data_IF_990401702807
#
_entry.id   IF_990401702807
#
_cell.length_a   1.000
_cell.length_b   1.000
_cell.length_c   1.000
_cell.angle_alpha   90.00
_cell.angle_beta   90.00
_cell.angle_gamma   90.00
#
_symmetry.space_group_name_H-M   'P 1'
#
loop_
_entity.id
_entity.type
_entity.pdbx_description
1 polymer ?
#
# COMPACT_ATOMS: atom_id res chain seq x y z
N UNK A 1 -7.09 -13.24 4.36
CA UNK A 1 -8.36 -12.91 4.75
C UNK A 1 -8.88 -13.24 5.83
N UNK A 2 -9.44 -12.70 6.47
CA UNK A 2 -10.12 -13.20 7.82
C UNK A 2 -11.17 -14.05 7.00
N UNK A 3 -11.58 -15.14 8.10
CA UNK A 3 -12.43 -15.96 7.85
C UNK A 3 -13.27 -15.68 7.46
N UNK A 4 -14.37 -16.09 6.00
CA UNK A 4 -15.56 -15.62 5.67
C UNK A 4 -17.28 -15.20 6.41
N UNK A 5 -17.00 -16.46 7.85
CA UNK A 5 -17.90 -15.92 8.70
C UNK A 5 -17.69 -14.36 9.75
N UNK A 6 -16.74 -14.10 9.77
CA UNK A 6 -16.43 -12.86 10.40
C UNK A 6 -16.91 -11.98 9.70
N UNK A 7 -16.54 -11.84 8.13
CA UNK A 7 -17.14 -10.50 6.93
C UNK A 7 -18.69 -10.73 7.29
N UNK A 8 -19.62 -11.59 7.65
CA UNK A 8 -20.64 -11.55 7.67
C UNK A 8 -21.33 -10.76 9.00
N UNK A 9 -20.50 -10.54 9.75
CA UNK A 9 -20.74 -10.34 11.06
C UNK A 9 -21.21 -8.66 11.15
N UNK A 10 -22.43 -8.45 11.40
CA UNK A 10 -22.68 -6.60 11.39
C UNK A 10 -22.22 -5.53 12.43
N UNK A 11 -20.76 -6.58 12.65
CA UNK A 11 -20.18 -5.49 14.11
C UNK A 11 -18.75 -5.80 13.90
N UNK A 12 -18.42 -6.64 12.03
CA UNK A 12 -17.03 -6.62 11.63
C UNK A 12 -16.23 -5.18 11.85
N UNK A 13 -15.08 -5.12 12.89
CA UNK A 13 -14.38 -3.66 12.54
C UNK A 13 -13.66 -4.29 12.04
N UNK A 14 -12.75 -3.81 11.22
CA UNK A 14 -11.76 -4.16 10.28
C UNK A 14 -10.49 -2.95 10.77
N UNK A 15 -9.60 -3.11 11.71
CA UNK A 15 -8.28 -2.45 11.77
C UNK A 15 -7.26 -2.42 11.36
N UNK A 16 -6.46 -1.87 11.10
CA UNK A 16 -4.88 -1.95 10.33
C UNK A 16 -4.43 -3.09 11.46
N UNK A 17 -3.02 -4.07 11.21
CA UNK A 17 -2.29 -4.44 12.46
C UNK A 17 -2.16 -3.81 13.35
N UNK A 18 -1.56 -3.61 14.45
CA UNK A 18 -0.91 -2.17 15.06
C UNK A 18 0.21 -1.80 14.85
N UNK A 19 1.26 -2.32 14.27
CA UNK A 19 2.51 -2.15 13.68
C UNK A 19 2.47 -1.87 12.01
N UNK A 20 1.39 -1.69 11.62
CA UNK A 20 1.57 -1.46 9.95
C UNK A 20 1.92 -0.02 9.87
N UNK A 21 1.49 0.79 10.57
CA UNK A 21 2.10 2.35 10.43
C UNK A 21 3.79 2.35 10.54
N UNK A 22 4.17 1.81 11.16
CA UNK A 22 5.88 2.01 11.88
C UNK A 22 6.18 1.15 10.50
N UNK A 23 5.93 0.12 10.02
CA UNK A 23 6.45 -0.89 9.16
C UNK A 23 5.99 0.42 7.75
N UNK A 24 5.08 0.79 7.74
CA UNK A 24 5.34 1.10 6.02
C UNK A 24 5.78 2.98 6.35
N UNK A 25 6.66 3.21 7.07
CA UNK A 25 7.42 4.40 7.58
C UNK A 25 8.84 3.94 7.26
N UNK A 26 9.26 2.79 7.46
CA UNK A 26 10.30 1.44 7.93
C UNK A 26 10.77 1.05 6.45
N UNK A 27 9.73 0.39 5.62
CA UNK A 27 9.78 -0.01 4.14
C UNK A 27 9.76 0.74 3.22
N UNK A 28 8.84 1.58 3.31
CA UNK A 28 8.10 2.59 2.42
C UNK A 28 8.98 3.75 1.88
N UNK A 29 8.49 4.33 3.28
CA UNK A 29 9.15 6.13 3.53
C UNK A 29 10.62 6.45 3.66
N UNK A 30 11.24 5.53 4.74
CA UNK A 30 12.12 5.55 4.74
C UNK A 30 13.39 5.12 3.53
N UNK A 31 14.45 6.51 3.13
CA UNK A 31 15.14 6.39 2.34
C UNK A 31 16.03 4.78 2.04
N UNK A 32 16.09 3.69 3.27
CA UNK A 32 16.70 2.68 3.77
C UNK A 32 15.75 1.44 3.81
N UNK A 33 14.32 2.14 3.61
CA UNK A 33 13.07 0.67 3.20
C UNK A 33 13.57 -0.06 2.11
N UNK A 34 13.45 -1.18 2.10
CA UNK A 34 13.68 -2.06 0.90
C UNK A 34 12.52 -1.87 -0.17
N UNK A 35 11.44 -1.31 -0.38
CA UNK A 35 10.42 -0.84 -0.94
C UNK A 35 10.37 0.40 -1.31
N UNK A 36 11.18 1.60 -0.77
CA UNK A 36 11.27 2.83 -0.71
C UNK A 36 11.11 3.31 -2.47
N UNK A 37 10.53 4.23 -2.78
CA UNK A 37 10.12 5.03 -4.09
C UNK A 37 10.01 6.64 -3.90
N UNK A 38 11.27 7.02 -4.63
CA UNK A 38 11.86 8.68 -4.05
C UNK A 38 10.37 9.86 -4.64
N UNK A 39 9.65 9.20 -5.76
CA UNK A 39 8.03 9.79 -6.06
C UNK A 39 7.09 9.67 -4.47
N UNK A 40 7.17 8.81 -4.04
CA UNK A 40 6.06 8.80 -2.84
C UNK A 40 6.04 10.00 -1.78
N UNK A 41 7.58 10.48 -1.45
CA UNK A 41 7.52 11.52 -0.54
C UNK A 41 6.37 12.23 -0.15
N UNK A 42 5.45 12.45 -1.58
CA UNK A 42 3.83 13.35 -1.09
C UNK A 42 3.27 12.46 -0.02
N UNK A 43 3.43 10.91 -0.05
CA UNK A 43 2.79 10.55 1.11
C UNK A 43 3.01 10.62 3.01
N UNK A 44 4.23 11.76 2.97
CA UNK A 44 4.65 11.89 4.25
C UNK A 44 3.29 12.56 4.94
N UNK A 45 3.01 13.51 4.17
CA UNK A 45 1.54 14.35 4.42
C UNK A 45 0.10 14.13 4.33
N UNK A 46 0.32 12.63 3.53
CA UNK A 46 -1.27 12.30 3.17
C UNK A 46 -1.77 11.86 4.26
N UNK A 47 -3.28 12.17 4.08
CA UNK A 47 -4.09 10.72 4.78
C UNK A 47 -4.42 9.42 4.39
N UNK A 48 -3.30 8.90 4.62
CA UNK A 48 -3.13 7.17 3.95
C UNK A 48 -4.51 6.48 4.65
N UNK A 49 -5.13 5.49 3.90
CA UNK A 49 -5.80 4.20 4.55
C UNK A 49 -5.32 3.21 4.32
N UNK A 50 -5.33 2.02 4.89
CA UNK A 50 -4.90 0.91 4.53
C UNK A 50 -6.18 -0.26 4.66
N UNK A 51 -6.41 -1.20 3.06
CA UNK A 51 -7.03 -1.81 2.82
C UNK A 51 -6.94 -3.41 2.74
N UNK A 52 -7.74 -4.06 3.01
CA UNK A 52 -7.57 -5.52 2.99
C UNK A 52 -7.90 -6.08 1.61
N UNK A 53 -6.73 -6.50 0.78
CA UNK A 53 -6.96 -7.33 -0.58
C UNK A 53 -6.87 -8.54 -0.75
N UNK A 54 -8.12 -9.50 -1.13
CA UNK A 54 -8.19 -10.49 -1.43
C UNK A 54 -7.16 -11.13 -2.68
N UNK A 55 -6.36 -10.21 -2.81
CA UNK A 55 -5.50 -10.75 -4.17
C UNK A 55 -4.46 -9.68 -3.93
N UNK A 56 -2.77 -10.26 -4.38
CA UNK A 56 -1.91 -9.28 -4.25
C UNK A 56 -1.92 -8.47 -5.54
N UNK A 57 -1.43 -7.12 -5.39
CA UNK A 57 -1.55 -6.28 -7.12
C UNK A 57 -0.01 -6.83 -7.88
N UNK A 58 -0.24 -7.13 -9.20
CA UNK A 58 0.40 -7.54 -9.85
C UNK A 58 0.66 -6.04 -10.25
N UNK A 59 1.88 -5.41 -10.14
CA UNK A 59 2.79 -4.75 -10.77
C UNK A 59 2.40 -4.61 -12.27
N UNK A 60 1.71 -4.37 -13.03
CA UNK A 60 1.14 -3.82 -14.38
C UNK A 60 2.52 -2.48 -14.53
N UNK A 61 3.46 -3.45 -15.31
CA UNK A 61 4.84 -2.42 -16.12
C UNK A 61 4.35 -0.99 -16.55
N UNK A 62 4.12 -0.29 -16.54
CA UNK A 62 4.23 0.73 -17.85
C UNK A 62 5.27 0.67 -18.14
N UNK A 63 5.72 0.19 -19.14
CA UNK A 63 6.90 0.22 -20.80
C UNK A 63 6.40 1.95 -20.91
N UNK A 64 7.56 2.59 -20.53
CA UNK A 64 7.63 3.91 -20.66
C UNK A 64 7.65 4.21 -22.85
N UNK A 65 7.60 3.78 -23.10
CA UNK A 65 7.54 4.31 -24.52
C UNK A 65 8.06 5.68 -24.46
N UNK A 66 9.57 6.10 -24.46
CA UNK A 66 10.00 6.78 -25.22
C UNK A 66 9.30 7.52 -26.73
N UNK A 67 8.85 8.20 -26.46
CA UNK A 67 8.11 8.92 -27.86
C UNK A 67 8.75 10.13 -27.80
N UNK A 68 9.92 10.04 -28.83
CA UNK A 68 10.54 11.26 -29.22
C UNK A 68 9.75 12.06 -29.98
N UNK A 69 10.05 13.29 -29.77
CA UNK A 69 9.29 14.57 -30.37
C UNK A 69 9.41 14.90 -31.92
N UNK A 70 8.54 14.64 -32.60
CA UNK A 70 7.94 15.22 -33.59
C UNK A 70 6.72 16.05 -33.71
#
# INVERSE_FOLDING_TARGET
MPPADLLQSLWLTLCPATGVWDWVQSEILAETGSIHNPEHTHLIDANVGVLWASTGFAKQGAVGRHAGVC
#
